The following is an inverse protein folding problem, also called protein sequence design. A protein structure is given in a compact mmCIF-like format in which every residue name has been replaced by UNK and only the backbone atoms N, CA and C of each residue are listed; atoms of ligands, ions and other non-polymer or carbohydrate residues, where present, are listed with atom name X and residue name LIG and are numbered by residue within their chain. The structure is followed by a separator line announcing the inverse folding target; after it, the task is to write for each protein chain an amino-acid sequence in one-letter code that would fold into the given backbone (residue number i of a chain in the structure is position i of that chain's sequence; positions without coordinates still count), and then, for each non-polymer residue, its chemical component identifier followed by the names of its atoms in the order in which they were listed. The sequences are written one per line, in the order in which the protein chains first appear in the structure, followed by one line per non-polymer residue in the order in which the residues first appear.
data_IF_626042175973
#
_entry.id   IF_626042175973
#
_cell.length_a   1.000
_cell.length_b   1.000
_cell.length_c   1.000
_cell.angle_alpha   90.00
_cell.angle_beta   90.00
_cell.angle_gamma   90.00
#
_symmetry.space_group_name_H-M   'P 1'
#
loop_
_entity.id
_entity.type
_entity.pdbx_description
1 polymer ?
#
# COMPACT_ATOMS: atom_id res chain seq x y z
N UNK A 1 6.38 -6.78 -25.25
CA UNK A 1 5.94 -7.96 -25.77
C UNK A 1 4.63 -8.27 -24.78
N UNK A 2 3.48 -8.13 -24.75
CA UNK A 2 1.93 -8.16 -23.99
C UNK A 2 2.48 -9.57 -23.96
N UNK A 3 2.13 -10.45 -22.83
CA UNK A 3 1.84 -11.56 -22.33
C UNK A 3 0.75 -12.24 -21.77
N UNK A 4 0.55 -13.30 -21.79
CA UNK A 4 -1.27 -13.97 -21.03
C UNK A 4 -0.55 -15.15 -20.33
N UNK A 5 -0.46 -15.79 -19.02
CA UNK A 5 -0.10 -16.77 -18.64
C UNK A 5 -1.53 -17.30 -17.43
N UNK A 6 -2.12 -18.53 -17.23
CA UNK A 6 -2.87 -18.67 -16.71
C UNK A 6 -1.99 -19.74 -15.90
N UNK A 7 -2.54 -19.10 -13.80
CA UNK A 7 -1.72 -20.25 -12.90
C UNK A 7 -2.87 -20.17 -12.15
N UNK A 8 -3.32 -21.23 -11.60
CA UNK A 8 -4.53 -21.69 -10.39
C UNK A 8 -5.72 -21.24 -10.75
N UNK A 9 -6.17 -21.21 -11.84
CA UNK A 9 -7.50 -20.49 -12.27
C UNK A 9 -7.45 -19.28 -12.10
N UNK A 10 -6.06 -18.25 -11.45
CA UNK A 10 -6.04 -16.84 -11.94
C UNK A 10 -5.50 -16.59 -13.46
N UNK A 11 -5.69 -15.70 -14.22
CA UNK A 11 -4.91 -15.07 -15.76
C UNK A 11 -4.33 -14.21 -15.35
N UNK A 12 -3.51 -13.60 -15.65
CA UNK A 12 -2.14 -12.96 -15.50
C UNK A 12 -1.88 -12.07 -16.93
N UNK A 13 -1.92 -10.97 -17.12
CA UNK A 13 -1.17 -9.93 -18.35
C UNK A 13 -0.47 -9.48 -17.57
N UNK A 14 1.02 -9.37 -18.68
CA UNK A 14 2.30 -8.85 -17.88
C UNK A 14 2.95 -8.37 -19.26
N UNK A 15 3.91 -7.63 -19.32
CA UNK A 15 5.10 -7.56 -20.15
C UNK A 15 5.85 -7.62 -19.32
N UNK A 16 6.92 -8.38 -19.65
CA UNK A 16 8.49 -9.49 -18.97
C UNK A 16 9.19 -8.61 -19.01
N UNK A 17 9.34 -6.98 -19.92
CA UNK A 17 10.39 -5.76 -19.98
C UNK A 17 10.18 -5.04 -19.00
N UNK A 18 8.68 -5.24 -18.24
CA UNK A 18 8.81 -4.26 -17.07
C UNK A 18 8.07 -4.56 -15.68
N UNK A 19 8.00 -5.90 -15.34
CA UNK A 19 7.18 -6.32 -14.19
C UNK A 19 8.00 -7.39 -13.81
N UNK A 20 8.65 -7.71 -13.04
CA UNK A 20 8.70 -8.82 -12.36
C UNK A 20 7.93 -10.20 -12.77
N UNK A 21 8.10 -11.45 -12.88
CA UNK A 21 7.35 -12.83 -12.89
C UNK A 21 8.52 -13.77 -12.35
N UNK A 22 8.34 -15.12 -11.75
CA UNK A 22 9.13 -16.31 -11.86
C UNK A 22 7.95 -16.99 -11.63
N UNK A 23 7.71 -17.92 -12.92
CA UNK A 23 6.79 -19.14 -12.81
C UNK A 23 7.15 -20.94 -11.83
N UNK A 24 8.01 -20.45 -11.46
CA UNK A 24 8.54 -21.37 -10.36
C UNK A 24 8.10 -21.43 -8.77
N UNK A 25 7.48 -20.28 -8.40
CA UNK A 25 7.49 -20.06 -7.38
C UNK A 25 5.70 -20.18 -7.16
N UNK A 26 5.05 -20.30 -8.13
CA UNK A 26 3.79 -20.79 -8.30
C UNK A 26 3.19 -21.23 -7.52
N UNK A 27 3.98 -22.85 -6.64
CA UNK A 27 3.32 -23.85 -5.68
C UNK A 27 3.14 -22.94 -4.37
N UNK A 28 4.45 -21.91 -4.30
CA UNK A 28 4.63 -21.20 -2.95
C UNK A 28 3.85 -20.13 -2.64
N UNK A 29 3.32 -19.52 -4.11
CA UNK A 29 1.75 -18.58 -4.38
C UNK A 29 0.64 -19.25 -3.55
N UNK A 30 0.24 -20.36 -4.43
CA UNK A 30 -1.46 -21.28 -3.52
C UNK A 30 -0.48 -21.55 -2.41
N UNK A 31 0.31 -22.38 -1.79
CA UNK A 31 0.39 -23.01 -0.50
C UNK A 31 0.49 -21.47 0.62
N UNK A 32 0.57 -20.28 0.38
CA UNK A 32 0.00 -19.13 1.04
C UNK A 32 -1.16 -18.98 0.82
N UNK A 33 -1.73 -18.42 -0.45
CA UNK A 33 -3.06 -18.63 -0.71
C UNK A 33 -4.07 -19.35 -0.16
N UNK A 34 -3.68 -20.36 0.35
CA UNK A 34 -4.41 -21.57 0.69
C UNK A 34 -4.61 -21.47 2.11
N UNK A 35 -3.62 -20.27 2.84
CA UNK A 35 -4.26 -20.53 4.55
C UNK A 35 -5.18 -19.34 4.68
N UNK A 36 -5.47 -18.56 3.82
CA UNK A 36 -6.53 -17.16 3.69
C UNK A 36 -8.09 -17.74 3.36
N UNK A 37 -8.57 -17.15 4.47
CA UNK A 37 -10.38 -17.48 4.68
C UNK A 37 -10.69 -16.20 3.99
N UNK A 38 -12.39 -16.72 3.42
CA UNK A 38 -13.28 -15.41 3.05
C UNK A 38 -13.43 -14.74 3.97
N UNK A 39 -13.16 -13.19 3.52
CA UNK A 39 -13.55 -12.34 4.21
C UNK A 39 -12.06 -11.61 5.40
N UNK A 40 -11.35 -12.15 5.00
CA UNK A 40 -10.02 -12.01 5.14
C UNK A 40 -9.18 -10.71 5.05
N UNK A 41 -8.84 -9.80 5.14
CA UNK A 41 -8.07 -8.44 4.95
C UNK A 41 -6.95 -8.75 4.66
N UNK A 42 -6.14 -8.75 4.00
CA UNK A 42 -4.57 -9.50 3.30
C UNK A 42 -4.01 -7.52 3.12
N UNK A 43 -2.61 -7.50 3.41
CA UNK A 43 -1.94 -6.15 3.23
C UNK A 43 -0.43 -6.79 1.96
N UNK A 44 -0.76 -6.52 0.74
CA UNK A 44 0.60 -7.05 0.16
C UNK A 44 1.42 -5.79 -0.37
N UNK A 45 2.41 -5.76 0.33
CA UNK A 45 3.48 -4.38 0.22
C UNK A 45 4.11 -4.15 -1.47
N UNK A 46 4.25 -5.52 -1.62
CA UNK A 46 5.32 -5.47 -2.85
C UNK A 46 4.60 -6.60 -3.41
N UNK A 47 3.44 -6.58 -4.22
CA UNK A 47 2.39 -7.32 -5.06
C UNK A 47 2.48 -7.28 -6.26
N UNK A 48 3.34 -6.81 -6.75
CA UNK A 48 4.30 -6.92 -8.03
C UNK A 48 2.76 -6.71 -9.34
N UNK A 49 2.58 -7.98 -10.16
CA UNK A 49 1.39 -8.12 -11.35
C UNK A 49 -0.21 -8.65 -10.28
N UNK A 50 0.61 -8.97 -9.15
CA UNK A 50 -0.91 -9.61 -8.08
C UNK A 50 -0.88 -10.85 -8.15
N UNK A 51 0.28 -11.63 -7.99
CA UNK A 51 0.23 -13.45 -7.91
C UNK A 51 -0.45 -13.86 -6.78
N UNK A 52 -0.47 -13.21 -5.57
CA UNK A 52 -0.68 -13.40 -4.36
C UNK A 52 -2.29 -12.90 -3.77
N UNK A 53 -2.45 -11.37 -4.55
CA UNK A 53 -3.27 -10.56 -4.19
C UNK A 53 -4.27 -11.22 -5.09
N UNK A 54 -3.94 -11.56 -6.15
CA UNK A 54 -5.64 -11.58 -7.58
C UNK A 54 -6.27 -13.06 -6.61
N UNK A 55 -5.30 -14.30 -6.59
CA UNK A 55 -5.98 -15.17 -5.93
C UNK A 55 -6.80 -15.21 -4.57
N UNK A 56 -5.86 -14.35 -3.42
CA UNK A 56 -6.96 -14.33 -2.45
C UNK A 56 -7.91 -13.58 -2.57
N UNK A 57 -8.03 -12.84 -3.52
CA UNK A 57 -9.29 -11.90 -3.46
C UNK A 57 -10.06 -12.98 -4.43
N UNK A 58 -10.03 -14.24 -5.22
CA UNK A 58 -10.60 -14.73 -5.60
C UNK A 58 -11.52 -16.08 -4.82
N UNK A 59 -10.44 -15.94 -3.33
CA UNK A 59 -11.06 -16.91 -2.15
C UNK A 59 -12.10 -15.61 -1.32
N UNK A 60 -12.43 -14.38 -1.59
CA UNK A 60 -13.46 -13.36 -1.32
C UNK A 60 -12.38 -12.82 0.25
N UNK A 61 -10.86 -12.33 -0.18
CA UNK A 61 -10.29 -11.87 0.69
C UNK A 61 -10.68 -10.05 0.26
N UNK A 62 -10.01 -9.49 1.30
CA UNK A 62 -10.10 -8.01 0.58
C UNK A 62 -8.59 -7.61 0.70
N UNK A 63 -7.98 -7.18 -0.40
CA UNK A 63 -6.97 -6.75 -0.70
C UNK A 63 -5.83 -5.73 -0.45
N UNK A 64 -5.46 -5.05 0.30
CA UNK A 64 -4.67 -3.80 0.28
C UNK A 64 -3.30 -4.40 -0.67
N UNK A 65 -3.32 -3.83 -1.94
CA UNK A 65 -1.80 -4.57 -3.13
C UNK A 65 -0.93 -3.10 -3.38
N UNK A 66 -0.05 -3.11 -2.94
CA UNK A 66 1.03 -2.09 -2.97
C UNK A 66 2.58 -2.07 -4.59
N UNK A 67 2.99 -1.80 -5.32
CA UNK A 67 3.92 -1.76 -5.29
C UNK A 67 4.76 -0.53 -5.83
N UNK A 68 5.83 -0.41 -5.77
CA UNK A 68 6.40 0.78 -6.33
C UNK A 68 6.20 1.17 -7.76
N UNK A 69 7.03 0.06 -8.67
CA UNK A 69 6.81 0.11 -9.99
C UNK A 69 5.65 0.34 -10.79
N UNK A 70 5.09 1.90 -11.21
CA UNK A 70 4.14 1.96 -12.27
C UNK A 70 3.50 0.84 -12.71
N UNK A 71 4.00 0.03 -13.41
CA UNK A 71 3.77 -0.81 -14.53
C UNK A 71 3.11 -2.20 -13.75
N UNK A 72 4.10 -2.22 -12.66
CA UNK A 72 3.30 -3.22 -12.14
C UNK A 72 1.97 -3.74 -11.50
N UNK A 73 1.89 -2.06 -10.68
CA UNK A 73 0.13 -1.59 -10.35
C UNK A 73 -0.58 -1.15 -11.37
N UNK A 74 0.07 -0.67 -12.59
CA UNK A 74 -0.78 -1.13 -14.10
C UNK A 74 -1.55 -2.00 -14.87
N UNK A 75 -0.41 -3.50 -14.44
CA UNK A 75 -1.11 -4.65 -14.75
C UNK A 75 -1.47 -5.74 -13.47
N UNK A 76 -1.48 -5.21 -12.08
CA UNK A 76 -2.27 -5.55 -11.18
C UNK A 76 -3.97 -5.17 -10.99
N UNK A 77 -3.57 -3.95 -11.23
CA UNK A 77 -5.40 -3.57 -11.92
C UNK A 77 -5.84 -3.81 -13.58
N UNK A 78 -5.40 -4.64 -14.19
CA UNK A 78 -5.86 -4.97 -15.08
C UNK A 78 -5.90 -6.18 -15.33
N UNK A 79 -5.48 -7.04 -14.13
CA UNK A 79 -5.27 -8.67 -13.73
C UNK A 79 -6.63 -8.62 -13.07
N UNK A 80 -6.76 -7.48 -11.98
CA UNK A 80 -7.88 -7.62 -10.81
C UNK A 80 -9.35 -7.53 -11.47
N UNK A 81 -9.06 -7.10 -12.90
CA UNK A 81 -10.56 -6.48 -14.03
C UNK A 81 -10.60 -8.17 -14.90
N UNK A 82 -9.38 -8.67 -15.06
CA UNK A 82 -9.53 -10.20 -16.16
C UNK A 82 -10.22 -11.47 -15.30
N UNK A 83 -9.77 -10.80 -13.83
CA UNK A 83 -10.16 -12.44 -13.26
C UNK A 83 -11.69 -11.42 -12.22
N UNK A 84 -11.86 -10.42 -12.51
CA UNK A 84 -13.11 -10.41 -11.82
C UNK A 84 -13.48 -10.28 -10.49
N UNK A 85 -12.36 -9.32 -9.83
CA UNK A 85 -11.99 -9.46 -8.87
C UNK A 85 -11.62 -7.83 -8.39
N UNK A 86 -11.73 -6.93 -9.47
CA UNK A 86 -11.59 -5.71 -8.93
C UNK A 86 -11.79 -4.65 -7.44
N UNK A 87 -13.56 -5.28 -7.63
CA UNK A 87 -14.06 -5.24 -5.91
C UNK A 87 -13.22 -5.12 -4.86
N UNK A 88 -12.89 -6.08 -5.23
CA UNK A 88 -12.14 -6.47 -3.70
C UNK A 88 -10.63 -6.34 -3.72
N UNK A 89 -10.06 -5.68 -4.51
CA UNK A 89 -8.00 -5.23 -4.71
C UNK A 89 -8.50 -3.84 -4.60
N UNK A 90 -7.91 -2.81 -3.64
CA UNK A 90 -7.17 -1.24 -3.48
C UNK A 90 -6.01 -1.33 -3.60
N UNK A 91 -5.11 -1.13 -5.15
CA UNK A 91 -4.37 -0.78 -5.53
C UNK A 91 -3.80 0.22 -5.47
N UNK A 92 -2.30 0.21 -4.56
CA UNK A 92 -1.66 1.79 -4.33
C UNK A 92 -0.15 1.47 -5.44
N UNK A 93 0.39 2.69 -5.84
CA UNK A 93 1.45 2.88 -5.79
C UNK A 93 2.68 3.77 -5.41
N UNK A 94 3.22 3.11 -4.26
CA UNK A 94 3.69 3.86 -2.86
C UNK A 94 5.28 3.29 -2.37
N UNK A 95 6.10 3.68 -2.16
CA UNK A 95 6.92 3.38 -1.29
C UNK A 95 6.60 2.37 -0.38
N UNK A 96 6.08 1.13 0.33
CA UNK A 96 6.13 0.29 1.31
C UNK A 96 5.48 0.87 2.47
N UNK A 97 6.99 1.31 3.14
CA UNK A 97 6.72 2.07 4.54
C UNK A 97 6.17 3.28 4.25
N UNK A 98 5.69 4.02 3.60
CA UNK A 98 4.68 5.05 3.46
C UNK A 98 2.86 4.53 3.39
N UNK A 99 3.05 3.66 2.44
CA UNK A 99 1.51 2.81 2.47
C UNK A 99 1.58 2.40 3.84
N UNK A 100 2.77 1.30 4.54
CA UNK A 100 2.75 1.08 5.57
C UNK A 100 1.74 1.93 6.78
N UNK A 101 2.54 3.12 6.81
CA UNK A 101 2.22 4.32 7.56
C UNK A 101 0.46 4.77 7.44
N UNK A 102 0.32 4.90 5.82
CA UNK A 102 -0.67 5.21 5.20
C UNK A 102 -1.54 4.18 5.91
N UNK A 103 -2.05 2.57 5.88
CA UNK A 103 -2.90 2.22 6.16
C UNK A 103 -3.23 1.59 7.68
N UNK A 104 -2.30 2.10 8.46
CA UNK A 104 -1.71 2.06 9.78
C UNK A 104 -2.62 3.50 10.87
N UNK A 105 -2.42 4.81 9.78
CA UNK A 105 -3.20 5.87 10.13
C UNK A 105 -4.52 5.93 11.09
N UNK A 106 -4.54 6.02 12.36
CA UNK A 106 -5.92 6.05 12.69
C UNK A 106 -6.36 7.86 12.82
N UNK A 107 -7.58 7.94 11.91
CA UNK A 107 -7.95 9.23 12.52
C UNK A 107 -8.05 10.06 13.68
N UNK A 108 -7.97 11.34 14.26
CA UNK A 108 -7.65 11.61 15.85
C UNK A 108 -6.56 11.43 16.22
N UNK A 109 -5.54 10.34 16.37
CA UNK A 109 -4.04 10.28 17.25
C UNK A 109 -3.15 11.27 16.54
N UNK A 110 -3.20 12.39 16.88
CA UNK A 110 -2.00 13.38 16.95
C UNK A 110 -0.42 13.09 17.55
N UNK A 111 -0.14 12.18 16.94
CA UNK A 111 1.41 11.82 17.44
C UNK A 111 2.13 12.72 18.11
N UNK A 112 2.36 13.18 19.16
CA UNK A 112 2.90 14.28 19.87
C UNK A 112 4.80 14.01 19.56
N UNK A 113 4.85 14.83 18.48
CA UNK A 113 6.13 14.69 18.43
C UNK A 113 7.24 15.01 19.16
N UNK A 114 6.91 14.29 20.50
CA UNK A 114 8.43 15.13 21.17
C UNK A 114 9.92 14.09 21.01
N UNK A 115 10.72 14.67 20.15
CA UNK A 115 12.31 14.66 20.40
C UNK A 115 13.08 15.16 19.90
N UNK A 116 13.24 16.24 19.84
CA UNK A 116 14.24 16.66 19.57
C UNK A 116 15.34 16.08 20.59
N UNK A 117 16.74 15.95 19.41
CA UNK A 117 17.89 15.83 19.95
C UNK A 117 18.90 16.52 19.18
N UNK A 118 19.12 17.67 19.21
CA UNK A 118 20.43 18.43 19.13
C UNK A 118 21.93 17.97 19.03
N UNK A 119 22.86 17.76 18.40
CA UNK A 119 24.31 17.78 17.89
C UNK A 119 24.81 16.93 19.14
N UNK A 120 25.86 16.49 18.19
CA UNK A 120 27.37 16.75 18.54
C UNK A 120 27.96 16.73 16.84
N UNK A 121 28.69 18.04 17.06
CA UNK A 121 29.34 18.55 16.42
C UNK A 121 31.14 17.85 16.21
N UNK A 122 31.74 17.44 15.02
CA UNK A 122 33.13 17.64 14.90
C UNK A 122 33.24 18.61 13.70
N UNK A 123 34.63 19.43 14.06
CA UNK A 123 34.66 20.48 13.10
C UNK A 123 35.78 20.45 12.69
N UNK A 124 35.82 21.26 11.10
CA UNK A 124 36.95 22.15 10.63
C UNK A 124 36.16 22.98 9.69
N UNK A 125 36.38 24.30 10.44
CA UNK A 125 37.01 25.63 10.10
C UNK A 125 37.04 26.07 8.85
N UNK A 126 36.90 27.20 7.64
CA UNK A 126 36.45 29.27 8.99
C UNK A 126 35.46 29.67 7.65
N UNK A 127 34.82 30.83 7.93
CA UNK A 127 35.11 32.17 7.03
C UNK A 127 33.47 32.49 7.26
N UNK A 128 32.87 33.18 8.29
CA UNK A 128 32.16 34.83 8.29
C UNK A 128 32.91 35.74 8.16
N UNK A 129 32.35 37.10 7.62
CA UNK A 129 30.60 37.30 8.34
C UNK A 129 30.36 38.81 7.12
N UNK A 130 29.00 38.96 7.58
CA UNK A 130 27.70 38.99 7.54
C UNK A 130 26.96 40.43 6.81
N UNK A 131 25.31 40.14 7.27
CA UNK A 131 24.01 40.70 7.42
C UNK A 131 23.45 40.62 6.29
N UNK A 132 21.90 40.51 6.26
CA UNK A 132 20.90 41.44 7.46
C UNK A 132 19.66 41.01 7.42
N UNK A 133 18.81 41.21 8.87
CA UNK A 133 17.74 40.73 8.98
C UNK A 133 16.57 42.06 7.99
N UNK A 134 15.42 40.31 7.72
CA UNK A 134 14.10 41.24 8.29
C UNK A 134 13.01 40.30 7.64
N UNK A 135 12.37 40.45 8.50
CA UNK A 135 10.67 40.14 8.49
C UNK A 135 9.44 40.18 7.38
N UNK A 136 8.65 39.54 7.16
CA UNK A 136 7.17 39.60 6.99
C UNK A 136 6.41 38.34 6.88
N UNK A 137 5.40 38.44 7.44
CA UNK A 137 4.18 37.61 7.04
C UNK A 137 3.56 37.89 6.01
N UNK A 138 2.98 36.41 5.23
CA UNK A 138 2.22 36.31 4.65
C UNK A 138 1.50 35.00 4.11
N UNK A 139 0.36 35.98 4.76
CA UNK A 139 -1.11 34.87 5.03
C UNK A 139 -1.18 34.92 3.03
N UNK A 140 -1.64 33.34 2.86
CA UNK A 140 -1.92 32.78 1.50
C UNK A 140 -3.21 31.73 1.68
N UNK A 141 -4.50 32.13 1.53
CA UNK A 141 -5.17 31.27 1.42
C UNK A 141 -5.20 30.35 0.02
N UNK A 142 -5.03 28.92 -0.55
CA UNK A 142 -4.94 28.37 -1.62
C UNK A 142 -6.17 27.10 -1.34
N UNK A 143 -7.33 27.43 -2.01
CA UNK A 143 -8.05 26.27 -2.38
C UNK A 143 -7.98 24.74 -1.95
N UNK A 144 -9.44 24.54 -1.54
CA UNK A 144 -9.27 23.06 -1.08
C UNK A 144 -9.49 22.52 -2.29
N UNK A 145 -9.13 21.09 -2.15
CA UNK A 145 -9.50 19.65 -2.86
C UNK A 145 -9.39 18.08 -2.18
N UNK A 146 -10.20 18.24 -1.64
CA UNK A 146 -10.87 17.24 -0.75
C UNK A 146 -10.71 16.10 -1.80
N UNK A 147 -9.92 15.17 -1.58
CA UNK A 147 -10.06 13.91 -2.43
C UNK A 147 -10.19 13.14 -0.75
N UNK A 148 -11.51 12.80 -0.60
CA UNK A 148 -12.37 11.75 0.40
C UNK A 148 -11.78 10.74 -0.12
N UNK A 149 -10.83 10.11 0.65
CA UNK A 149 -10.83 8.60 0.63
C UNK A 149 -12.43 8.06 1.61
N UNK A 150 -12.60 7.12 0.66
CA UNK A 150 -14.12 6.45 1.07
C UNK A 150 -13.39 5.55 2.30
N UNK A 151 -13.40 5.54 3.66
CA UNK A 151 -13.37 4.59 4.48
C UNK A 151 -14.79 3.75 4.90
N UNK A 152 -14.80 2.79 3.68
CA UNK A 152 -15.84 2.06 4.04
C UNK A 152 -16.34 1.33 5.16
N UNK A 153 -17.39 1.79 5.92
CA UNK A 153 -17.94 1.19 7.43
C UNK A 153 -17.78 -0.04 7.90
N UNK A 154 -17.59 -0.53 7.00
CA UNK A 154 -17.30 -2.40 7.79
C UNK A 154 -16.04 -2.46 8.46
N UNK A 155 -15.26 -2.09 8.77
CA UNK A 155 -13.78 -2.05 9.31
C UNK A 155 -13.99 -1.77 10.99
N UNK A 156 -15.29 -1.39 11.51
CA UNK A 156 -15.61 -1.32 12.70
C UNK A 156 -16.56 -2.34 13.07
N UNK A 157 -17.26 -3.33 12.31
CA UNK A 157 -17.95 -4.34 12.70
C UNK A 157 -17.53 -5.55 13.16
N UNK A 158 -16.17 -5.89 12.97
CA UNK A 158 -15.59 -6.95 13.44
C UNK A 158 -15.39 -7.57 14.53
N UNK A 159 -15.42 -6.39 15.66
CA UNK A 159 -15.44 -7.09 17.19
C UNK A 159 -16.79 -6.75 17.86
N UNK A 160 -17.77 -7.59 17.79
CA UNK A 160 -18.97 -8.56 18.38
C UNK A 160 -18.27 -8.79 19.78
N UNK A 161 -18.70 -8.58 20.78
CA UNK A 161 -18.69 -9.49 22.29
C UNK A 161 -19.54 -11.00 22.30
N UNK A 162 -18.81 -11.88 21.57
CA UNK A 162 -18.54 -13.38 21.46
C UNK A 162 -18.71 -13.67 23.20
N UNK A 163 -19.72 -13.45 23.77
CA UNK A 163 -19.85 -14.44 24.83
C UNK A 163 -19.53 -15.43 25.41
N UNK A 164 -18.60 -16.35 26.13
CA UNK A 164 -17.98 -17.18 26.44
C UNK A 164 -19.45 -17.70 27.34
N UNK A 165 -19.63 -18.94 27.21
CA UNK A 165 -20.78 -19.46 27.97
C UNK A 165 -19.99 -20.93 28.36
N UNK A 166 -19.78 -21.14 29.53
CA UNK A 166 -19.28 -22.26 29.86
C UNK A 166 -18.65 -23.54 29.39
#
# INVERSE_FOLDING_TARGET
MVTEIKQYGATFRLDYGLVYWNSRLEHEHIRLVSLFKKGDVICDMFAGIGPFSIPSAQKGCVVYANDLNPDSVHYLRTNAKINKVEDYIFAYNMDARVFMQKLMTVPGLETRSDSQVATDESYSKEGVPPNEISSSNGNHNGAFFSYEIPIHPWILSVCGPHTLTV
#
